data_IF_383110129860
#
_entry.id   IF_383110129860
#
_cell.length_a   1.000
_cell.length_b   1.000
_cell.length_c   1.000
_cell.angle_alpha   90.00
_cell.angle_beta   90.00
_cell.angle_gamma   90.00
#
_symmetry.space_group_name_H-M   'P 1'
#
loop_
_entity.id
_entity.type
_entity.pdbx_description
1 polymer ?
#
# COMPACT_ATOMS: atom_id res chain seq x y z
N UNK A 1 20.51 -23.13 17.19
CA UNK A 1 20.51 -23.09 15.58
C UNK A 1 20.61 -21.53 15.21
N UNK A 2 21.59 -20.89 14.21
CA UNK A 2 21.66 -19.60 14.24
C UNK A 2 20.57 -18.81 13.47
N UNK A 3 20.71 -17.28 13.86
CA UNK A 3 19.59 -16.09 13.97
C UNK A 3 18.96 -16.73 12.17
N UNK A 4 20.23 -16.71 11.10
CA UNK A 4 19.63 -16.81 9.86
C UNK A 4 19.00 -18.09 9.33
N UNK A 5 19.02 -19.29 10.18
CA UNK A 5 18.38 -20.45 10.29
C UNK A 5 17.70 -20.46 10.42
N UNK A 6 17.03 -19.84 11.48
CA UNK A 6 15.70 -20.32 12.30
C UNK A 6 14.80 -19.33 11.16
N UNK A 7 14.93 -17.48 10.58
CA UNK A 7 14.42 -16.98 9.52
C UNK A 7 13.95 -18.19 8.53
N UNK A 8 15.42 -19.14 7.85
CA UNK A 8 15.05 -19.90 6.85
C UNK A 8 13.96 -21.15 7.10
N UNK A 9 14.07 -21.78 8.14
CA UNK A 9 13.17 -22.45 8.75
C UNK A 9 11.70 -21.63 8.83
N UNK A 10 11.24 -20.85 9.22
CA UNK A 10 10.22 -20.46 9.22
C UNK A 10 9.42 -19.85 7.81
N UNK A 11 10.55 -19.28 7.11
CA UNK A 11 10.38 -19.05 5.44
C UNK A 11 9.84 -20.82 4.97
N UNK A 12 10.57 -21.63 5.30
CA UNK A 12 10.03 -22.70 4.33
C UNK A 12 9.02 -23.44 4.90
N UNK A 13 8.72 -23.50 6.20
CA UNK A 13 8.01 -24.45 7.05
C UNK A 13 6.25 -23.36 7.46
N UNK A 14 6.33 -22.08 6.82
CA UNK A 14 5.17 -21.51 7.34
C UNK A 14 4.89 -20.56 6.15
N UNK A 15 6.13 -19.85 6.05
CA UNK A 15 5.35 -19.05 4.99
C UNK A 15 5.07 -19.47 3.60
N UNK A 16 5.84 -20.27 2.69
CA UNK A 16 5.65 -21.54 1.81
C UNK A 16 4.58 -22.25 2.07
N UNK A 17 4.54 -23.19 2.92
CA UNK A 17 3.37 -23.99 3.16
C UNK A 17 1.98 -22.97 3.38
N UNK A 18 1.92 -21.72 3.58
CA UNK A 18 0.53 -20.93 3.56
C UNK A 18 0.26 -20.27 2.43
N UNK A 19 1.45 -20.17 1.17
CA UNK A 19 0.93 -19.44 0.18
C UNK A 19 1.16 -17.99 0.42
N UNK A 20 2.07 -17.06 1.42
CA UNK A 20 1.81 -16.10 1.46
C UNK A 20 2.73 -15.33 0.52
N UNK A 21 2.52 -14.09 0.63
CA UNK A 21 2.75 -12.95 -0.85
C UNK A 21 4.60 -13.34 -0.06
N UNK A 22 5.07 -12.95 -1.81
CA UNK A 22 6.56 -12.26 -2.12
C UNK A 22 7.44 -11.66 -1.10
N UNK A 23 6.19 -10.48 -0.88
CA UNK A 23 6.61 -9.27 -0.22
C UNK A 23 6.69 -9.74 1.49
N UNK A 24 5.72 -10.28 1.96
CA UNK A 24 5.93 -10.90 3.33
C UNK A 24 7.38 -11.45 3.56
N UNK A 25 7.53 -12.57 2.18
CA UNK A 25 9.23 -13.46 2.74
C UNK A 25 10.36 -12.42 2.52
N UNK A 26 9.93 -11.03 1.25
CA UNK A 26 11.38 -10.08 1.87
C UNK A 26 11.66 -9.10 2.54
N UNK A 27 10.14 -8.98 3.50
CA UNK A 27 10.04 -8.44 5.15
C UNK A 27 10.82 -9.42 6.01
N UNK A 28 10.67 -10.49 5.50
CA UNK A 28 11.43 -11.61 6.78
C UNK A 28 13.07 -11.39 6.52
N UNK A 29 13.35 -11.34 5.30
CA UNK A 29 14.65 -11.47 4.59
C UNK A 29 15.50 -10.49 5.20
N UNK A 30 14.77 -9.28 4.78
CA UNK A 30 15.29 -7.91 5.43
C UNK A 30 15.33 -8.02 6.91
N UNK A 31 14.64 -8.30 7.41
CA UNK A 31 14.67 -8.58 9.43
C UNK A 31 15.31 -8.94 9.60
N UNK A 32 16.10 -10.39 9.00
CA UNK A 32 16.83 -11.39 9.20
C UNK A 32 18.30 -10.65 9.35
N UNK A 33 18.91 -9.84 7.60
CA UNK A 33 19.90 -9.73 7.73
C UNK A 33 19.89 -8.44 8.19
N UNK A 34 18.68 -7.43 8.87
CA UNK A 34 19.61 -6.34 9.70
C UNK A 34 19.55 -7.20 11.14
N UNK A 35 19.27 -7.99 11.79
CA UNK A 35 19.18 -8.42 12.82
C UNK A 35 20.93 -8.95 12.99
N UNK A 36 20.79 -9.69 11.69
CA UNK A 36 22.45 -10.81 11.94
C UNK A 36 23.50 -9.29 11.71
N UNK A 37 22.95 -8.19 10.81
CA UNK A 37 24.22 -7.56 10.95
C UNK A 37 24.72 -6.70 12.20
N UNK A 38 23.54 -7.18 13.45
CA UNK A 38 23.57 -6.38 14.40
C UNK A 38 24.22 -7.10 15.22
N UNK A 39 23.97 -8.49 15.55
CA UNK A 39 24.32 -9.17 16.99
C UNK A 39 25.08 -10.21 16.24
N UNK A 40 25.54 -10.08 14.99
CA UNK A 40 26.06 -11.16 14.45
C UNK A 40 25.20 -12.58 13.94
N UNK A 41 25.58 -13.63 13.47
CA UNK A 41 24.91 -14.68 13.30
C UNK A 41 24.71 -15.35 14.50
N UNK A 42 24.74 -14.80 15.48
CA UNK A 42 24.09 -15.79 17.03
C UNK A 42 23.73 -16.99 17.06
N UNK A 43 23.60 -18.00 17.78
CA UNK A 43 22.54 -18.74 17.99
C UNK A 43 21.19 -18.67 18.73
N UNK A 44 20.11 -18.89 18.72
CA UNK A 44 18.80 -18.33 18.44
C UNK A 44 18.60 -18.09 20.26
N UNK A 45 18.98 -19.29 20.75
CA UNK A 45 19.01 -19.53 22.08
C UNK A 45 19.79 -18.55 23.23
N UNK A 46 20.80 -17.78 22.67
CA UNK A 46 21.40 -16.64 22.98
C UNK A 46 20.91 -15.36 22.54
N UNK A 47 19.67 -15.13 22.15
CA UNK A 47 19.02 -14.55 21.15
C UNK A 47 18.29 -13.38 23.07
N UNK A 48 18.83 -12.53 23.45
CA UNK A 48 18.36 -11.67 24.99
C UNK A 48 17.33 -10.61 24.33
N UNK A 49 16.28 -9.98 25.30
CA UNK A 49 15.67 -8.93 25.08
C UNK A 49 16.93 -7.59 25.00
N UNK A 50 17.72 -7.57 25.62
CA UNK A 50 18.52 -6.89 25.51
C UNK A 50 19.36 -6.59 24.52
N UNK A 51 19.23 -7.73 23.50
CA UNK A 51 20.06 -7.59 22.27
C UNK A 51 18.56 -7.19 21.39
N UNK A 52 17.51 -7.60 21.61
CA UNK A 52 16.38 -6.69 20.60
C UNK A 52 16.13 -5.30 20.85
N UNK A 53 16.18 -4.41 21.94
CA UNK A 53 16.31 -3.17 22.24
C UNK A 53 17.54 -2.61 22.31
N UNK A 54 18.27 -3.19 22.04
CA UNK A 54 19.78 -2.29 21.57
C UNK A 54 19.64 -2.23 19.78
N UNK A 55 18.87 -3.35 19.33
CA UNK A 55 18.67 -3.60 18.56
C UNK A 55 17.64 -2.21 17.66
N UNK A 56 16.37 -2.39 18.38
CA UNK A 56 15.53 -1.11 18.53
C UNK A 56 16.44 0.19 18.09
N UNK A 57 17.20 0.78 19.27
CA UNK A 57 17.73 1.77 19.01
C UNK A 57 18.96 1.89 17.88
N UNK A 58 19.39 0.70 17.62
CA UNK A 58 19.80 0.77 15.93
C UNK A 58 19.10 1.65 15.25
N UNK A 59 17.99 0.54 14.92
CA UNK A 59 17.52 0.56 13.96
C UNK A 59 16.95 2.20 13.61
N UNK A 60 16.29 2.67 15.08
CA UNK A 60 15.88 4.25 14.98
C UNK A 60 16.68 5.34 14.62
N UNK A 61 18.08 5.05 14.44
CA UNK A 61 18.68 6.14 14.00
C UNK A 61 18.92 5.98 12.40
N UNK A 62 18.25 5.46 11.48
CA UNK A 62 18.06 5.50 9.73
C UNK A 62 16.98 5.09 10.04
N UNK A 63 15.87 4.55 10.61
CA UNK A 63 14.91 4.10 10.04
C UNK A 63 13.08 5.00 10.88
N UNK A 64 12.17 4.82 9.92
CA UNK A 64 10.97 5.25 11.05
C UNK A 64 10.50 4.26 12.12
N UNK A 65 9.61 4.66 13.15
CA UNK A 65 9.41 3.85 14.29
C UNK A 65 8.66 2.81 13.72
N UNK A 66 7.94 3.09 12.56
CA UNK A 66 6.95 1.80 12.07
C UNK A 66 7.88 0.68 11.41
N UNK A 67 8.63 1.42 10.56
CA UNK A 67 9.95 0.08 10.35
C UNK A 67 10.26 -0.05 10.95
N UNK A 68 10.73 0.26 12.18
CA UNK A 68 11.00 -0.71 13.41
C UNK A 68 10.21 -1.34 14.10
N UNK A 69 9.32 -0.83 13.91
CA UNK A 69 8.41 -1.75 14.51
C UNK A 69 8.17 -3.11 13.53
N UNK A 70 7.94 -3.24 12.56
CA UNK A 70 7.94 -3.97 11.50
C UNK A 70 8.67 -4.91 11.62
N UNK A 71 9.78 -4.35 11.81
CA UNK A 71 11.01 -5.80 11.83
C UNK A 71 11.27 -6.66 13.34
N UNK A 72 10.82 -5.39 14.61
CA UNK A 72 10.26 -6.37 15.83
C UNK A 72 9.31 -7.72 15.45
N UNK A 73 7.85 -6.55 15.01
CA UNK A 73 6.92 -8.09 14.67
C UNK A 73 7.45 -9.06 14.11
N UNK A 74 8.59 -9.03 12.62
CA UNK A 74 8.82 -10.26 12.04
C UNK A 74 9.57 -11.04 13.06
N UNK A 75 10.86 -10.79 13.57
CA UNK A 75 11.25 -11.27 14.63
C UNK A 75 10.43 -11.82 15.65
N UNK A 76 9.98 -11.02 16.44
CA UNK A 76 8.62 -12.06 17.02
C UNK A 76 7.94 -13.01 16.53
N UNK A 77 7.04 -12.93 15.17
CA UNK A 77 6.66 -13.75 14.44
C UNK A 77 7.08 -15.37 14.64
N UNK A 78 8.70 -14.87 13.88
CA UNK A 78 9.37 -16.12 13.90
C UNK A 78 9.81 -17.35 15.24
N UNK A 79 10.23 -16.23 16.12
CA UNK A 79 10.17 -16.83 17.68
C UNK A 79 8.90 -17.55 17.78
N UNK A 80 8.10 -17.01 17.59
CA UNK A 80 6.76 -17.50 18.50
C UNK A 80 6.44 -18.81 16.79
N UNK A 81 6.89 -18.76 15.78
CA UNK A 81 6.96 -20.27 15.35
C UNK A 81 8.14 -21.23 15.98
N UNK A 82 9.36 -20.73 16.16
CA UNK A 82 9.90 -21.82 16.93
C UNK A 82 9.80 -22.04 18.10
N UNK A 83 8.83 -21.28 18.91
CA UNK A 83 8.54 -21.83 20.25
C UNK A 83 7.71 -22.92 19.89
N UNK A 84 6.53 -23.15 19.25
CA UNK A 84 5.60 -23.40 19.07
C UNK A 84 5.80 -24.98 18.58
N UNK A 85 6.82 -24.86 18.13
CA UNK A 85 7.64 -26.58 17.93
C UNK A 85 8.66 -26.82 18.63
N UNK A 86 8.80 -26.06 20.00
CA UNK A 86 9.43 -26.65 21.45
C UNK A 86 10.90 -26.57 20.82
N UNK A 87 11.19 -25.23 20.05
CA UNK A 87 12.88 -25.15 19.76
C UNK A 87 13.03 -24.40 21.03
N UNK A 88 13.93 -24.45 21.91
CA UNK A 88 15.04 -23.66 22.87
C UNK A 88 14.92 -21.93 22.42
N UNK A 89 14.22 -21.22 22.61
CA UNK A 89 14.72 -19.73 22.72
C UNK A 89 13.55 -18.88 23.35
N UNK A 90 13.90 -17.54 23.30
CA UNK A 90 13.17 -16.70 23.71
C UNK A 90 11.51 -16.59 23.62
N UNK A 91 10.90 -16.55 25.18
CA UNK A 91 9.47 -16.86 24.94
C UNK A 91 9.27 -15.15 24.41
N UNK A 92 8.31 -15.63 22.66
CA UNK A 92 7.91 -14.35 22.38
C UNK A 92 7.07 -13.39 22.97
N UNK A 93 6.12 -13.85 24.10
CA UNK A 93 5.40 -12.92 24.52
C UNK A 93 6.13 -11.60 25.23
N UNK A 94 7.55 -12.16 25.87
CA UNK A 94 8.30 -11.05 26.24
C UNK A 94 8.54 -10.14 25.20
N UNK A 95 8.26 -10.39 24.28
CA UNK A 95 9.28 -9.49 23.11
C UNK A 95 8.13 -8.03 23.12
N UNK A 96 8.62 -6.64 23.31
CA UNK A 96 7.56 -5.36 23.27
C UNK A 96 7.89 -5.17 21.72
N UNK A 97 6.44 -5.22 21.26
CA UNK A 97 6.14 -4.73 19.69
C UNK A 97 6.10 -2.91 20.74
N UNK A 98 6.38 -2.19 19.61
CA UNK A 98 6.58 -0.86 19.51
C UNK A 98 4.86 -0.22 19.60
N UNK A 99 4.05 0.23 19.68
CA UNK A 99 2.30 1.02 19.55
C UNK A 99 3.13 1.40 17.94
N UNK A 100 1.69 1.07 17.49
CA UNK A 100 1.41 1.67 15.82
C UNK A 100 1.74 3.26 16.25
N UNK A 101 2.08 4.24 15.51
CA UNK A 101 1.97 6.03 15.65
C UNK A 101 1.11 5.78 14.33
N UNK A 102 -0.31 6.49 15.02
CA UNK A 102 -1.27 6.96 13.92
C UNK A 102 -0.45 8.27 12.95
N UNK A 103 -0.59 7.58 11.80
CA UNK A 103 -0.18 9.04 10.44
C UNK A 103 -1.78 9.32 10.38
N UNK A 104 -1.87 10.64 10.07
CA UNK A 104 -2.92 11.15 9.31
C UNK A 104 -2.40 10.82 7.84
N UNK A 105 -3.51 10.00 7.09
CA UNK A 105 -3.22 9.61 5.69
C UNK A 105 -3.24 11.38 4.59
N UNK A 106 -1.88 11.02 4.31
CA UNK A 106 -1.90 12.44 3.38
C UNK A 106 -2.57 12.34 2.18
N UNK A 107 -3.17 13.17 1.69
CA UNK A 107 -4.10 13.02 0.46
C UNK A 107 -4.45 14.88 -0.45
N UNK A 108 -4.30 14.64 -1.15
CA UNK A 108 -5.14 15.79 -2.36
C UNK A 108 -5.87 16.33 -2.13
N UNK A 109 -6.58 17.65 -2.69
CA UNK A 109 -8.14 17.69 -2.36
C UNK A 109 -7.80 18.00 -4.19
N UNK A 110 -9.07 17.92 -4.59
CA UNK A 110 -9.74 17.93 -6.39
C UNK A 110 -8.76 19.09 -7.12
N UNK A 111 -8.51 19.74 -6.59
CA UNK A 111 -7.70 21.14 -7.38
C UNK A 111 -6.37 20.76 -7.74
N UNK A 112 -5.74 19.93 -6.29
CA UNK A 112 -4.47 19.49 -6.74
C UNK A 112 -4.42 18.38 -7.67
N UNK A 113 -5.58 17.46 -7.70
CA UNK A 113 -5.44 16.12 -8.59
C UNK A 113 -5.49 16.68 -9.85
N UNK A 114 -6.87 17.50 -10.10
CA UNK A 114 -6.90 18.39 -11.22
C UNK A 114 -5.35 19.01 -11.77
N UNK A 115 -4.66 19.97 -11.25
CA UNK A 115 -3.53 20.42 -11.62
C UNK A 115 -2.82 19.10 -12.13
N UNK A 116 -2.59 18.35 -11.22
CA UNK A 116 -1.62 17.07 -11.49
C UNK A 116 -2.03 16.44 -12.53
N UNK A 117 -3.24 15.97 -13.10
CA UNK A 117 -3.49 15.57 -14.03
C UNK A 117 -2.88 16.43 -15.37
N UNK A 118 -3.60 17.66 -15.45
CA UNK A 118 -3.20 18.59 -16.27
C UNK A 118 -1.72 18.38 -16.47
N UNK A 119 -0.43 18.77 -15.41
CA UNK A 119 0.44 18.85 -15.51
C UNK A 119 1.36 17.49 -16.20
N UNK A 120 0.00 16.33 -16.29
CA UNK A 120 0.84 15.07 -17.06
C UNK A 120 1.59 15.33 -18.34
N UNK A 121 2.81 15.31 -18.37
CA UNK A 121 3.78 15.46 -19.67
C UNK A 121 3.00 14.73 -21.10
N UNK A 122 2.34 13.45 -20.53
CA UNK A 122 1.94 12.81 -22.14
C UNK A 122 0.28 12.50 -21.09
N UNK A 123 -0.41 11.54 -22.86
CA UNK A 123 -1.63 10.76 -22.30
C UNK A 123 -1.80 9.77 -21.53
N UNK A 124 -0.56 9.12 -21.60
CA UNK A 124 -0.13 7.82 -20.87
C UNK A 124 -0.14 8.52 -19.00
N UNK A 125 0.95 9.31 -18.58
CA UNK A 125 0.57 10.01 -17.38
C UNK A 125 -0.51 10.33 -16.89
N UNK A 126 -1.25 11.09 -17.69
CA UNK A 126 -2.45 11.70 -17.24
C UNK A 126 -3.83 10.63 -17.37
N UNK A 127 -3.67 9.68 -17.88
CA UNK A 127 -4.84 8.47 -17.69
C UNK A 127 -4.11 7.85 -16.54
N UNK A 128 -2.97 7.61 -16.06
CA UNK A 128 -2.27 7.01 -14.88
C UNK A 128 -3.12 7.91 -13.60
N UNK A 129 -2.41 8.38 -13.69
CA UNK A 129 -2.58 9.17 -12.76
C UNK A 129 -4.65 9.95 -12.48
N UNK A 130 -5.50 9.80 -13.71
CA UNK A 130 -6.81 9.55 -13.40
C UNK A 130 -7.12 9.08 -13.02
N UNK A 131 -7.28 7.35 -13.53
CA UNK A 131 -7.29 6.38 -13.54
C UNK A 131 -7.17 5.87 -11.65
N UNK A 132 -6.28 5.93 -11.30
CA UNK A 132 -5.63 5.91 -9.50
C UNK A 132 -6.28 6.39 -8.96
N UNK A 133 -6.72 7.51 -9.52
CA UNK A 133 -7.51 8.55 -8.59
C UNK A 133 -9.06 8.89 -8.29
N UNK A 134 -9.41 8.14 -9.72
CA UNK A 134 -11.05 7.91 -10.01
C UNK A 134 -11.60 7.23 -9.38
N UNK A 135 -10.94 5.78 -9.78
CA UNK A 135 -11.07 4.47 -9.23
C UNK A 135 -10.82 3.85 -7.98
N UNK A 136 -9.78 4.79 -7.27
CA UNK A 136 -9.32 3.93 -5.91
C UNK A 136 -8.82 2.93 -5.97
N UNK A 137 -8.42 2.17 -7.04
CA UNK A 137 -7.64 0.99 -7.27
C UNK A 137 -5.90 1.25 -6.83
N UNK A 138 -5.46 -0.07 -5.90
CA UNK A 138 -4.47 -0.53 -5.66
C UNK A 138 -3.46 -0.56 -6.54
N UNK A 139 -1.95 0.03 -6.79
CA UNK A 139 -0.45 0.10 -7.50
C UNK A 139 -0.85 -1.68 -8.30
N UNK A 140 -0.59 -2.40 -7.20
CA UNK A 140 -0.63 -3.61 -7.80
C UNK A 140 -2.01 -4.44 -8.33
N UNK A 141 -2.96 -3.61 -8.34
CA UNK A 141 -4.14 -3.88 -9.29
C UNK A 141 -4.12 -3.45 -10.70
N UNK A 142 -3.74 -2.33 -10.89
CA UNK A 142 -3.55 -1.32 -12.22
C UNK A 142 -2.75 -1.91 -12.93
N UNK A 143 -1.14 -2.81 -12.22
CA UNK A 143 -0.22 -3.61 -12.91
C UNK A 143 -0.66 -4.33 -13.73
N UNK A 144 -2.01 -5.39 -12.92
CA UNK A 144 -2.12 -6.73 -13.38
C UNK A 144 -3.60 -5.99 -15.03
N UNK A 145 -4.00 -5.10 -14.68
CA UNK A 145 -5.22 -4.44 -15.85
C UNK A 145 -4.64 -4.55 -17.49
N UNK A 146 -5.87 -5.31 -18.09
CA UNK A 146 -5.10 -5.51 -19.49
C UNK A 146 -6.09 -4.91 -20.34
N UNK A 147 -5.57 -4.42 -21.63
CA UNK A 147 -6.81 -3.91 -22.62
C UNK A 147 -8.14 -4.54 -22.63
N UNK A 148 -9.04 -3.67 -23.10
CA UNK A 148 -10.18 -4.07 -22.62
C UNK A 148 -11.30 -4.74 -21.83
N UNK A 149 -10.33 -4.59 -20.80
CA UNK A 149 -11.36 -5.48 -19.48
C UNK A 149 -12.30 -3.69 -19.18
N UNK A 150 -11.66 -2.59 -19.52
CA UNK A 150 -12.35 -1.36 -18.91
C UNK A 150 -13.60 -0.84 -19.77
N UNK A 151 -15.09 -1.32 -19.72
CA UNK A 151 -15.68 -1.60 -20.79
C UNK A 151 -16.99 -0.69 -19.94
N UNK A 152 -17.54 0.29 -20.20
CA UNK A 152 -18.58 1.21 -20.11
C UNK A 152 -18.04 1.72 -18.67
N UNK A 153 -16.96 2.40 -19.24
CA UNK A 153 -16.71 2.87 -17.50
C UNK A 153 -16.52 1.82 -16.46
N UNK A 154 -16.47 0.67 -16.57
CA UNK A 154 -16.84 -0.06 -14.96
C UNK A 154 -15.36 -1.25 -15.76
N UNK A 155 -14.98 -2.10 -14.73
CA UNK A 155 -14.35 -3.10 -14.66
C UNK A 155 -14.44 -3.70 -13.05
N UNK A 156 -13.79 -4.97 -12.94
CA UNK A 156 -13.32 -5.76 -12.01
C UNK A 156 -12.13 -5.75 -11.66
N UNK A 157 -11.30 -5.80 -10.97
CA UNK A 157 -10.18 -6.67 -9.81
C UNK A 157 -10.34 -7.17 -8.47
N UNK A 158 -9.51 -7.91 -8.72
CA UNK A 158 -9.00 -9.27 -7.98
C UNK A 158 -8.08 -8.40 -6.33
N UNK A 159 -8.99 -8.29 -5.30
CA UNK A 159 -8.53 -7.24 -4.57
C UNK A 159 -7.43 -8.59 -3.65
N UNK A 160 -7.31 -8.23 -2.17
CA UNK A 160 -6.49 -9.00 -1.00
C UNK A 160 -7.72 -10.32 -0.96
N UNK A 161 -7.16 -11.47 -0.64
CA UNK A 161 -7.89 -12.52 -0.26
C UNK A 161 -8.91 -12.96 -1.66
N UNK A 162 -8.59 -12.78 -2.86
CA UNK A 162 -9.23 -13.26 -3.96
C UNK A 162 -10.25 -12.90 -4.01
N UNK A 163 -10.89 -11.70 -3.60
CA UNK A 163 -12.38 -11.44 -3.64
C UNK A 163 -12.15 -10.17 -4.80
N UNK A 164 -13.61 -10.81 -6.02
CA UNK A 164 -13.01 -9.80 -6.70
C UNK A 164 -14.07 -7.96 -6.62
N UNK A 165 -13.69 -7.24 -7.07
CA UNK A 165 -14.96 -5.81 -6.78
C UNK A 165 -14.92 -5.01 -8.22
N UNK A 166 -15.93 -4.23 -8.47
CA UNK A 166 -16.40 -3.43 -9.58
C UNK A 166 -15.72 -2.18 -9.11
N UNK A 167 -15.19 -1.98 -9.89
CA UNK A 167 -14.54 -0.32 -9.91
C UNK A 167 -15.34 0.46 -11.39
N UNK A 168 -14.72 1.35 -10.88
CA UNK A 168 -15.70 2.63 -12.00
C UNK A 168 -14.51 3.52 -12.59
N UNK A 169 -14.71 4.90 -13.61
CA UNK A 169 -14.10 5.76 -14.13
C UNK A 169 -14.88 6.82 -14.61
N UNK A 170 -14.20 7.17 -14.23
CA UNK A 170 -15.43 8.94 -14.77
C UNK A 170 -14.89 9.38 -16.36
N UNK A 171 -15.64 10.12 -16.57
CA UNK A 171 -15.59 10.79 -18.41
C UNK A 171 -14.39 11.11 -18.94
N UNK A 172 -13.73 12.06 -17.84
CA UNK A 172 -11.94 12.28 -17.97
C UNK A 172 -11.26 10.94 -17.94
N UNK A 173 -11.07 10.56 -17.04
CA UNK A 173 -10.66 9.05 -17.32
C UNK A 173 -10.84 8.33 -18.67
N UNK A 174 -11.77 7.94 -18.94
CA UNK A 174 -12.18 7.51 -20.13
C UNK A 174 -11.41 8.33 -21.40
N UNK A 175 -11.60 9.80 -21.42
CA UNK A 175 -11.01 10.62 -22.39
C UNK A 175 -9.73 10.11 -22.18
N UNK A 176 -8.88 10.03 -21.57
CA UNK A 176 -7.66 10.17 -21.58
C UNK A 176 -6.92 8.55 -21.82
N UNK A 177 -8.04 7.77 -21.41
CA UNK A 177 -7.30 6.04 -21.77
C UNK A 177 -7.89 6.16 -23.42
N UNK A 178 -8.32 6.91 -24.03
CA UNK A 178 -9.26 6.41 -25.51
C UNK A 178 -7.44 7.35 -26.31
N UNK A 179 -7.38 8.49 -25.76
CA UNK A 179 -6.11 9.19 -26.34
C UNK A 179 -4.97 8.53 -26.10
N UNK A 180 -4.70 7.70 -24.48
CA UNK A 180 -3.50 6.98 -24.61
C UNK A 180 -3.60 5.62 -25.89
N UNK A 181 -4.14 4.94 -25.42
CA UNK A 181 -4.75 3.87 -26.48
C UNK A 181 -4.46 4.13 -28.08
N UNK A 182 -4.71 5.08 -28.19
CA UNK A 182 -4.90 5.39 -29.95
C UNK A 182 -3.50 5.63 -30.27
N UNK A 183 -2.80 6.34 -29.15
CA UNK A 183 -1.52 6.23 -29.05
C UNK A 183 -0.65 5.05 -29.38
N UNK A 184 -1.22 3.76 -28.97
CA UNK A 184 -0.36 2.65 -28.72
C UNK A 184 -0.42 1.95 -30.14
N UNK A 185 0.79 2.14 -30.73
CA UNK A 185 1.46 0.62 -31.89
C UNK A 185 1.54 -0.84 -31.56
N UNK A 186 1.60 -1.05 -30.62
CA UNK A 186 2.42 -2.01 -29.71
C UNK A 186 1.30 -3.21 -29.48
N UNK A 187 1.84 -4.38 -29.57
CA UNK A 187 0.28 -6.01 -29.15
C UNK A 187 0.49 -5.91 -28.00
N UNK A 188 1.33 -5.62 -27.04
CA UNK A 188 1.09 -5.86 -25.61
C UNK A 188 -0.47 -6.07 -24.89
N UNK A 189 -0.75 -6.99 -24.24
CA UNK A 189 -2.05 -7.29 -24.00
C UNK A 189 -2.20 -5.93 -22.45
N UNK A 190 -0.95 -5.98 -22.02
CA UNK A 190 -1.24 -4.86 -20.79
C UNK A 190 -2.11 -3.68 -20.93
N UNK A 191 -2.43 -3.21 -20.21
CA UNK A 191 -3.21 -1.85 -19.99
C UNK A 191 -2.36 -0.34 -19.99
N UNK A 192 -1.21 -0.88 -19.14
CA UNK A 192 -0.29 0.24 -19.10
C UNK A 192 0.99 -0.11 -19.77
N UNK A 193 1.88 0.31 -20.67
CA UNK A 193 3.48 -0.19 -20.80
C UNK A 193 4.17 0.93 -20.91
N UNK A 194 5.19 0.49 -20.83
CA UNK A 194 6.64 1.11 -20.40
C UNK A 194 6.57 1.85 -22.70
N UNK A 195 7.47 2.67 -22.49
CA UNK A 195 7.53 3.73 -23.90
C UNK A 195 8.93 3.20 -24.32
N UNK A 196 9.85 2.58 -23.44
CA UNK A 196 11.04 2.16 -23.84
C UNK A 196 10.86 0.49 -24.60
N UNK A 197 10.33 -0.42 -24.06
CA UNK A 197 9.81 -1.82 -24.76
C UNK A 197 8.62 -2.41 -24.53
N UNK A 198 7.58 -1.56 -24.31
CA UNK A 198 6.41 -1.54 -24.80
C UNK A 198 5.73 -2.93 -24.05
N UNK A 199 7.06 -3.37 -22.58
CA UNK A 199 6.51 -4.20 -21.99
C UNK A 199 5.22 -3.59 -20.48
N UNK A 200 4.91 -4.35 -19.95
CA UNK A 200 3.35 -3.88 -18.66
C UNK A 200 4.49 -2.86 -17.63
N UNK A 201 4.13 -1.34 -17.05
CA UNK A 201 4.90 -1.06 -16.67
C UNK A 201 5.04 -1.54 -15.37
N UNK A 202 6.33 -1.49 -14.47
CA UNK A 202 6.09 -1.80 -13.10
C UNK A 202 5.87 -1.09 -11.96
N UNK A 203 5.96 -1.47 -10.94
CA UNK A 203 5.61 -0.92 -9.97
C UNK A 203 6.39 0.65 -9.65
N UNK A 204 7.86 0.25 -9.84
CA UNK A 204 8.81 1.70 -9.27
C UNK A 204 8.00 2.39 -10.73
N UNK A 205 8.40 2.46 -11.93
CA UNK A 205 7.99 3.18 -12.68
C UNK A 205 6.88 3.69 -12.79
N UNK A 206 5.37 3.32 -12.48
CA UNK A 206 4.48 4.08 -12.28
C UNK A 206 4.48 4.88 -10.68
N UNK A 207 5.11 4.39 -9.68
CA UNK A 207 5.55 5.32 -8.52
C UNK A 207 6.61 6.69 -8.77
N UNK A 208 7.25 6.36 -9.89
CA UNK A 208 8.47 7.55 -10.35
C UNK A 208 7.64 8.12 -11.00
N UNK A 209 6.61 8.05 -11.91
CA UNK A 209 5.74 8.71 -13.04
C UNK A 209 4.66 9.44 -11.64
N UNK A 210 4.36 8.89 -10.83
CA UNK A 210 2.96 9.46 -9.87
C UNK A 210 4.20 10.62 -9.30
N UNK A 211 4.63 10.48 -8.30
CA UNK A 211 6.21 11.55 -7.65
C UNK A 211 6.39 12.54 -8.95
N UNK A 212 6.66 12.06 -10.26
CA UNK A 212 7.83 13.28 -11.20
C UNK A 212 6.17 14.21 -11.67
N UNK A 213 5.34 13.56 -11.51
CA UNK A 213 3.88 14.57 -11.98
C UNK A 213 3.49 15.53 -11.04
N UNK A 214 3.28 15.15 -9.88
CA UNK A 214 3.23 15.82 -8.69
C UNK A 214 4.30 16.96 -8.18
N UNK A 215 5.78 16.76 -8.63
CA UNK A 215 6.45 17.69 -8.53
C UNK A 215 6.65 18.62 -10.08
N UNK A 216 6.29 18.18 -11.02
CA UNK A 216 5.56 19.12 -11.69
C UNK A 216 4.39 20.06 -11.95
N UNK A 217 3.30 19.51 -11.45
CA UNK A 217 2.27 20.71 -10.27
C UNK A 217 2.70 21.00 -9.23
N UNK A 218 4.15 21.54 -8.93
CA UNK A 218 4.06 22.16 -7.64
C UNK A 218 3.83 21.85 -6.54
N UNK A 219 3.19 20.45 -6.18
CA UNK A 219 2.79 19.64 -5.04
C UNK A 219 4.35 19.61 -3.78
N UNK A 220 3.88 19.94 -2.83
CA UNK A 220 4.88 20.00 -2.19
C UNK A 220 4.45 18.75 -1.12
N UNK A 221 3.40 17.75 -1.04
CA UNK A 221 3.21 16.83 -0.22
C UNK A 221 4.10 15.28 -1.11
N UNK A 222 4.21 14.45 -0.46
CA UNK A 222 4.86 13.46 -0.60
C UNK A 222 3.93 12.20 -1.51
N UNK A 223 3.69 12.85 -2.78
CA UNK A 223 2.56 11.63 -3.55
C UNK A 223 3.30 10.87 -4.20
N UNK A 224 2.15 9.72 -3.62
CA UNK A 224 2.43 7.96 -4.27
C UNK A 224 0.80 7.79 -4.63
N UNK A 225 1.22 6.40 -5.37
CA UNK A 225 -0.32 5.57 -5.90
C UNK A 225 -1.11 5.61 -4.59
N UNK A 226 -0.78 5.04 -3.39
CA UNK A 226 -1.59 4.93 -2.58
C UNK A 226 -1.82 6.54 -2.16
N UNK A 227 -1.51 7.94 -2.04
CA UNK A 227 -1.92 8.92 -1.61
C UNK A 227 -3.06 9.28 -2.84
N UNK A 228 -2.96 9.26 -3.83
CA UNK A 228 -4.30 9.28 -4.47
C UNK A 228 -5.48 8.00 -4.09
N UNK A 229 -4.81 7.52 -4.00
CA UNK A 229 -6.40 6.20 -3.66
C UNK A 229 -6.69 6.74 -2.21
N UNK A 230 -6.19 7.09 -1.63
CA UNK A 230 -6.28 8.12 0.33
C UNK A 230 -7.14 9.61 -0.42
N UNK A 231 -6.50 10.10 -1.57
CA UNK A 231 -7.44 11.35 -1.86
C UNK A 231 -8.46 10.53 -2.39
N UNK A 232 -8.99 9.81 -3.56
CA UNK A 232 -10.44 9.31 -3.83
C UNK A 232 -11.03 9.12 -2.65
N UNK A 233 -10.46 8.12 -1.44
CA UNK A 233 -11.28 7.81 -0.17
C UNK A 233 -12.16 9.01 0.25
N UNK A 234 -10.93 10.26 0.47
CA UNK A 234 -11.13 11.22 1.77
C UNK A 234 -12.42 11.93 0.69
N UNK A 235 -11.86 12.51 -0.51
CA UNK A 235 -12.93 13.23 -1.27
C UNK A 235 -14.39 12.38 -1.67
N UNK A 236 -14.01 11.22 -1.92
CA UNK A 236 -15.22 10.21 -2.02
C UNK A 236 -16.42 10.70 -0.43
N UNK A 237 -15.77 10.55 0.98
CA UNK A 237 -16.27 11.01 2.04
C UNK A 237 -16.71 12.38 2.08
N UNK A 238 -15.83 13.56 1.72
CA UNK A 238 -16.45 14.95 1.78
C UNK A 238 -17.37 15.33 0.69
N UNK A 239 -17.65 14.32 -0.03
CA UNK A 239 -18.69 14.78 -0.69
C UNK A 239 -20.18 14.01 -0.76
N UNK A 240 -20.51 13.85 0.76
CA UNK A 240 -21.31 12.97 1.25
C UNK A 240 -20.99 11.40 1.28
N UNK A 241 -20.30 11.06 0.37
CA UNK A 241 -20.49 9.80 0.36
C UNK A 241 -20.46 8.94 1.48
N UNK A 242 -20.91 7.75 1.03
CA UNK A 242 -21.57 6.75 2.41
C UNK A 242 -20.55 5.76 2.49
N UNK A 243 -19.83 5.69 3.78
CA UNK A 243 -19.05 4.60 4.27
C UNK A 243 -18.62 3.39 3.82
N UNK A 244 -19.78 3.07 4.13
CA UNK A 244 -20.12 1.22 3.57
C UNK A 244 -20.28 1.32 1.89
N UNK A 245 -20.55 1.80 1.00
CA UNK A 245 -20.25 2.13 -0.20
C UNK A 245 -18.68 2.19 -0.43
N UNK A 246 -18.05 3.44 0.39
CA UNK A 246 -16.77 3.68 0.07
C UNK A 246 -16.01 2.02 0.31
N UNK A 247 -16.09 1.58 1.71
CA UNK A 247 -15.76 0.46 1.80
C UNK A 247 -15.74 -0.30 0.95
N UNK A 248 -16.60 -0.64 0.47
CA UNK A 248 -17.10 -1.75 -0.93
C UNK A 248 -15.83 -1.66 -2.21
N UNK A 249 -16.30 -0.25 -2.84
CA UNK A 249 -15.22 0.57 -3.81
C UNK A 249 -13.82 0.08 -3.64
N UNK A 250 -13.07 0.54 -2.12
CA UNK A 250 -12.07 -0.16 -1.93
C UNK A 250 -11.72 -1.55 -1.37
N UNK A 251 -12.77 -2.51 -1.62
CA UNK A 251 -12.47 -3.83 -1.38
C UNK A 251 -11.48 -3.64 -0.28
N UNK A 252 -11.89 -3.04 1.04
CA UNK A 252 -11.36 -2.97 2.78
C UNK A 252 -12.22 -4.59 3.33
N UNK A 253 -11.51 -5.07 3.92
CA UNK A 253 -11.74 -6.66 5.13
C UNK A 253 -12.42 -5.87 5.94
N UNK A 254 -12.35 -5.14 6.43
CA UNK A 254 -12.50 -4.18 7.78
C UNK A 254 -13.27 -2.63 7.48
N UNK A 255 -14.40 -2.47 8.28
CA UNK A 255 -14.80 -1.10 8.06
C UNK A 255 -13.98 -0.22 8.66
N UNK A 256 -12.97 -0.66 9.78
CA UNK A 256 -12.29 -0.12 10.94
C UNK A 256 -11.02 0.36 9.53
N UNK A 257 -10.52 -0.28 8.42
CA UNK A 257 -9.44 0.34 7.28
C UNK A 257 -10.25 1.43 6.60
N UNK A 258 -11.82 1.56 6.67
CA UNK A 258 -12.48 3.05 6.02
C UNK A 258 -12.35 3.87 6.98
N UNK A 259 -12.66 3.62 8.40
CA UNK A 259 -12.44 4.51 9.64
C UNK A 259 -12.00 5.65 9.68
N UNK A 260 -10.58 5.30 9.33
CA UNK A 260 -9.47 6.05 9.60
C UNK A 260 -9.74 7.30 8.79
N UNK A 261 -10.91 7.80 7.20
CA UNK A 261 -10.95 8.45 6.55
C UNK A 261 -11.89 9.50 7.50
N UNK A 262 -12.57 9.12 8.60
CA UNK A 262 -13.86 9.49 8.92
C UNK A 262 -13.20 10.80 9.99
N UNK A 263 -12.24 11.07 10.21
CA UNK A 263 -11.65 12.02 11.10
C UNK A 263 -11.39 13.02 10.35
N UNK A 264 -11.32 13.45 8.67
CA UNK A 264 -11.23 14.35 7.86
C UNK A 264 -12.74 14.96 7.52
N UNK A 265 -13.65 13.92 8.07
CA UNK A 265 -15.01 14.17 7.80
C UNK A 265 -15.75 14.93 9.19
N UNK A 266 -14.76 14.99 9.96
CA UNK A 266 -15.53 15.76 11.92
C UNK A 266 -15.64 16.86 11.62
N UNK A 267 -14.90 17.77 10.56
CA UNK A 267 -14.88 19.43 10.35
C UNK A 267 -16.34 19.43 10.09
N UNK A 268 -16.99 18.83 9.65
CA UNK A 268 -18.32 18.83 8.78
C UNK A 268 -19.35 18.02 10.04
N UNK A 269 -19.16 17.74 11.47
CA UNK A 269 -19.92 17.10 12.21
C UNK A 269 -21.05 17.82 12.21
N UNK A 270 -20.91 19.27 12.55
CA UNK A 270 -21.28 20.66 13.03
C UNK A 270 -22.81 20.60 11.85
N UNK A 271 -22.14 20.70 10.83
CA UNK A 271 -23.06 20.66 9.34
C UNK A 271 -23.94 19.53 8.58
N UNK A 272 -23.59 18.25 9.41
CA UNK A 272 -23.95 17.16 9.60
C UNK A 272 -25.64 16.98 10.87
N UNK A 273 -24.85 17.54 11.93
CA UNK A 273 -26.09 17.29 12.65
C UNK A 273 -27.19 18.65 12.46
N UNK A 274 -26.74 19.70 11.77
CA UNK A 274 -27.81 20.66 10.91
C UNK A 274 -28.92 19.90 10.10
N UNK A 275 -28.08 19.15 9.28
CA UNK A 275 -28.74 19.12 7.65
C UNK A 275 -29.29 17.99 8.50
N UNK A 276 -29.31 17.19 9.41
CA UNK A 276 -29.92 16.00 9.63
C UNK A 276 -30.88 15.96 11.02
N UNK A 277 -30.79 16.84 12.21
CA UNK A 277 -31.44 16.93 13.05
C UNK A 277 -32.33 18.62 13.56
N UNK A 278 -32.30 19.18 12.45
CA UNK A 278 -32.66 20.53 12.37
C UNK A 278 -34.40 19.66 12.55
N UNK A 279 -35.70 19.80 13.35
CA UNK A 279 -36.93 20.13 12.75
C UNK A 279 -37.11 21.15 12.18
#
# INVERSE_FOLDING_TARGET
>A
MKISAAFKLYEEQYIEVKNQSLRTLEMSRLAARNLVKFTGDIDIENLTLNHIYLWKKNLAINKTENTCRGYILKLRVVISFLYKINHNCLNPDLIPVPKREPSLPIFLTREEVSHMIQSGHNNRTKFIISLLYASGIRLSELIKLNRGQIIDNKFTVIGKGKKPRLCFIDERTRYYMELYLSERADNSEALVVSYENKTRMTATNIQLLVRNAAKRAGIKKHVTPHTLRHSFATNFLRNNGNLRYLSTLLGHSSLDTTAMYTHVVDNDLEQQYQRYHSI
#
